data_IF_842720767630
#
_entry.id   IF_842720767630
#
_cell.length_a   1.000
_cell.length_b   1.000
_cell.length_c   1.000
_cell.angle_alpha   90.00
_cell.angle_beta   90.00
_cell.angle_gamma   90.00
#
_symmetry.space_group_name_H-M   'P 1'
#
loop_
_entity.id
_entity.type
_entity.pdbx_description
1 polymer ?
#
# COMPACT_ATOMS: atom_id res chain seq x y z
N UNK A 1 -22.85 1.39 -4.88
CA UNK A 1 -22.04 0.18 -4.46
C UNK A 1 -21.87 -0.92 -5.05
N UNK A 2 -20.61 -0.75 -6.74
CA UNK A 2 -20.74 -2.03 -7.24
C UNK A 2 -19.92 -3.21 -6.37
N UNK A 3 -20.69 -4.48 -6.82
CA UNK A 3 -19.76 -5.71 -5.81
C UNK A 3 -18.73 -6.17 -6.48
N UNK A 4 -18.02 -6.88 -6.29
CA UNK A 4 -16.74 -7.23 -7.04
C UNK A 4 -17.23 -8.24 -8.30
N UNK A 5 -18.14 -9.63 -7.82
CA UNK A 5 -18.89 -9.71 -9.01
C UNK A 5 -19.40 -9.29 -9.72
N UNK A 6 -20.28 -8.08 -10.01
CA UNK A 6 -20.71 -7.43 -11.21
C UNK A 6 -19.42 -6.37 -11.44
N UNK A 7 -18.47 -6.42 -10.96
CA UNK A 7 -17.28 -5.85 -11.82
C UNK A 7 -16.22 -6.42 -12.66
N UNK A 8 -16.28 -7.63 -12.26
CA UNK A 8 -15.61 -8.56 -12.50
C UNK A 8 -16.32 -9.00 -14.10
N UNK A 9 -18.00 -9.31 -14.28
CA UNK A 9 -18.48 -9.57 -15.26
C UNK A 9 -18.56 -8.39 -16.17
N UNK A 10 -18.48 -7.02 -15.72
CA UNK A 10 -18.45 -6.61 -16.31
C UNK A 10 -17.25 -6.20 -17.41
N UNK A 11 -15.89 -6.13 -16.50
CA UNK A 11 -14.63 -6.52 -17.18
C UNK A 11 -14.63 -7.78 -18.01
N UNK A 12 -14.85 -9.00 -17.82
CA UNK A 12 -15.36 -9.82 -19.03
C UNK A 12 -16.01 -9.63 -20.80
N UNK A 13 -16.73 -8.35 -20.30
CA UNK A 13 -17.61 -8.35 -21.83
C UNK A 13 -16.62 -7.41 -22.31
N UNK A 14 -15.19 -6.57 -21.80
CA UNK A 14 -14.21 -6.00 -22.62
C UNK A 14 -13.56 -7.28 -23.79
N UNK A 15 -13.04 -6.84 -24.26
CA UNK A 15 -12.02 -7.60 -25.62
C UNK A 15 -10.68 -7.84 -24.36
N UNK A 16 -10.23 -9.05 -24.82
CA UNK A 16 -9.30 -9.77 -24.24
C UNK A 16 -7.91 -8.51 -24.38
N UNK A 17 -7.50 -8.04 -24.70
CA UNK A 17 -6.50 -7.22 -24.90
C UNK A 17 -6.72 -5.89 -24.03
N UNK A 18 -7.66 -5.60 -23.80
CA UNK A 18 -8.76 -4.01 -23.10
C UNK A 18 -8.47 -4.60 -21.49
N UNK A 19 -8.98 -5.95 -21.09
CA UNK A 19 -8.49 -7.03 -20.14
C UNK A 19 -7.45 -6.57 -19.18
N UNK A 20 -6.84 -7.19 -20.53
CA UNK A 20 -5.02 -6.97 -19.88
C UNK A 20 -4.40 -5.77 -19.83
N UNK A 21 -4.99 -4.32 -20.17
CA UNK A 21 -4.55 -3.54 -20.16
C UNK A 21 -5.02 -2.53 -18.80
N UNK A 22 -6.75 -3.21 -18.67
CA UNK A 22 -7.30 -2.80 -16.85
C UNK A 22 -6.54 -3.60 -16.12
N UNK A 23 -5.70 -4.74 -15.97
CA UNK A 23 -4.89 -5.55 -14.83
C UNK A 23 -3.85 -4.54 -14.94
N UNK A 24 -2.85 -3.91 -15.91
CA UNK A 24 -1.94 -3.34 -15.75
C UNK A 24 -2.19 -1.53 -14.73
N UNK A 25 -3.22 -1.46 -15.17
CA UNK A 25 -3.95 -0.07 -15.01
C UNK A 25 -4.01 -0.09 -13.09
N UNK A 26 -5.04 -1.35 -12.93
CA UNK A 26 -5.54 -1.26 -11.57
C UNK A 26 -4.23 -1.76 -10.64
N UNK A 27 -3.47 -2.09 -11.19
CA UNK A 27 -1.98 -2.60 -10.55
C UNK A 27 -1.24 -1.65 -10.35
N UNK A 28 -0.87 -1.05 -11.06
CA UNK A 28 -0.49 0.39 -11.19
C UNK A 28 -0.54 1.38 -9.77
N UNK A 29 -2.02 2.03 -10.33
CA UNK A 29 -3.26 2.64 -9.33
C UNK A 29 -3.16 1.80 -7.64
N UNK A 30 -2.91 0.67 -7.20
CA UNK A 30 -2.83 -0.09 -6.06
C UNK A 30 -1.62 0.30 -5.42
N UNK A 31 -0.26 -0.04 -6.47
CA UNK A 31 0.90 0.64 -6.06
C UNK A 31 1.31 2.25 -5.88
N UNK A 32 0.27 2.88 -6.64
CA UNK A 32 0.27 4.26 -6.25
C UNK A 32 -0.65 4.61 -4.78
N UNK A 33 -1.81 4.11 -4.29
CA UNK A 33 -2.37 4.18 -3.27
C UNK A 33 -1.85 3.96 -2.19
N UNK A 34 -0.88 2.65 -2.55
CA UNK A 34 -0.03 2.00 -1.32
C UNK A 34 1.01 2.91 -1.20
N UNK A 35 1.68 3.84 -1.92
CA UNK A 35 2.75 4.76 -1.90
C UNK A 35 2.43 6.21 -1.56
N UNK A 36 0.95 6.74 -1.64
CA UNK A 36 0.46 7.96 -0.99
C UNK A 36 0.29 7.32 0.60
N UNK A 37 -0.23 6.10 0.98
CA UNK A 37 -0.76 5.82 2.34
C UNK A 37 1.29 5.92 2.85
N UNK A 38 1.89 5.39 2.84
CA UNK A 38 3.35 5.16 3.33
C UNK A 38 3.82 6.31 3.28
N UNK A 39 3.82 7.33 2.57
CA UNK A 39 3.85 8.89 2.49
C UNK A 39 3.49 9.66 3.94
N UNK A 40 2.01 9.40 3.87
CA UNK A 40 1.25 9.92 4.92
C UNK A 40 1.75 9.04 6.30
N UNK A 41 2.16 8.37 6.58
CA UNK A 41 2.22 7.80 8.13
C UNK A 41 3.85 8.52 7.99
N UNK A 42 4.75 8.15 7.06
CA UNK A 42 5.93 9.12 6.92
C UNK A 42 6.32 10.40 7.68
N UNK A 43 5.36 11.06 7.18
CA UNK A 43 4.81 12.44 7.79
C UNK A 43 4.55 12.35 9.10
N UNK A 44 3.27 11.75 9.51
CA UNK A 44 2.64 11.63 11.14
C UNK A 44 4.27 10.96 11.63
N UNK A 45 4.75 9.94 11.49
CA UNK A 45 5.89 9.26 12.15
C UNK A 45 6.65 10.52 12.84
N UNK A 46 7.46 11.07 11.17
CA UNK A 46 8.10 12.33 11.67
C UNK A 46 7.51 13.72 12.72
N UNK A 47 6.93 13.99 12.26
CA UNK A 47 6.27 15.02 13.32
C UNK A 47 6.04 14.40 14.74
N UNK A 48 5.57 13.16 15.27
CA UNK A 48 4.94 12.52 16.35
C UNK A 48 6.68 12.38 16.83
N UNK A 49 8.02 12.50 16.02
CA UNK A 49 8.74 12.41 16.52
C UNK A 49 9.44 13.51 16.82
N UNK A 50 9.64 14.79 16.17
CA UNK A 50 10.05 15.71 16.40
C UNK A 50 8.89 16.34 17.38
N UNK A 51 8.04 16.04 17.86
CA UNK A 51 6.82 16.54 18.90
C UNK A 51 7.27 15.98 20.31
N UNK A 52 8.19 14.52 20.25
CA UNK A 52 9.12 14.22 21.19
C UNK A 52 7.84 13.01 22.20
N UNK A 53 6.90 12.67 20.98
CA UNK A 53 5.78 11.73 21.34
C UNK A 53 6.54 10.25 21.15
N UNK A 54 7.21 9.84 20.13
CA UNK A 54 8.36 9.08 19.84
C UNK A 54 9.59 8.36 20.27
N UNK A 55 10.21 7.66 21.20
CA UNK A 55 11.53 7.55 21.77
C UNK A 55 12.85 6.94 20.95
N UNK A 56 13.72 7.88 20.40
CA UNK A 56 15.01 6.97 19.53
C UNK A 56 15.34 5.77 19.92
N UNK A 57 15.22 5.37 19.02
CA UNK A 57 16.10 3.95 19.10
C UNK A 57 16.90 3.30 17.96
N UNK A 58 17.74 2.85 18.26
CA UNK A 58 19.21 1.90 17.38
C UNK A 58 18.50 1.42 16.02
N UNK A 59 18.48 1.43 15.00
CA UNK A 59 18.16 0.92 13.73
C UNK A 59 18.35 -0.21 13.88
N UNK A 60 19.49 -1.14 14.54
CA UNK A 60 20.19 -2.65 14.14
C UNK A 60 18.95 -3.15 15.15
N UNK A 61 18.42 -2.62 16.19
CA UNK A 61 17.51 -3.01 17.25
C UNK A 61 15.98 -3.19 16.40
N UNK A 62 15.82 -2.37 15.77
CA UNK A 62 14.54 -2.16 15.06
C UNK A 62 14.30 -3.06 14.15
N UNK A 63 15.49 -3.33 13.30
CA UNK A 63 15.17 -4.18 12.18
C UNK A 63 15.50 -5.70 12.42
N UNK A 64 16.16 -5.87 13.94
CA UNK A 64 15.95 -7.30 14.45
C UNK A 64 15.13 -7.70 14.82
N UNK A 65 14.12 -6.81 15.31
CA UNK A 65 12.65 -6.63 15.83
C UNK A 65 11.37 -7.09 15.04
N UNK A 66 11.70 -5.79 14.13
CA UNK A 66 11.04 -6.41 12.69
C UNK A 66 11.15 -7.74 11.71
N UNK A 67 12.58 -8.40 12.18
CA UNK A 67 12.53 -9.53 11.35
C UNK A 67 12.00 -10.68 12.18
N UNK A 68 11.86 -10.56 13.60
CA UNK A 68 11.55 -11.38 14.22
C UNK A 68 9.98 -11.34 14.32
N UNK A 69 9.40 -10.38 13.97
CA UNK A 69 7.77 -10.09 13.61
C UNK A 69 7.01 -11.39 12.70
N UNK A 70 8.21 -10.98 11.29
CA UNK A 70 7.71 -12.06 10.45
C UNK A 70 7.41 -13.52 10.07
N UNK A 71 7.90 -14.08 11.30
CA UNK A 71 8.19 -15.42 11.48
C UNK A 71 6.93 -15.88 12.37
#
# INVERSE_FOLDING_TARGET
MVTLDQALETVMQLPLEQQQILVDIIHKRHIESRREEIALDAREAIAAFHAGKLKPQPVEEIISELRRSQE
#
